data_IF_316115888722
#
_entry.id   IF_316115888722
#
_cell.length_a   1.000
_cell.length_b   1.000
_cell.length_c   1.000
_cell.angle_alpha   90.00
_cell.angle_beta   90.00
_cell.angle_gamma   90.00
#
_symmetry.space_group_name_H-M   'P 1'
#
loop_
_entity.id
_entity.type
_entity.pdbx_description
1 polymer ?
#
# COMPACT_ATOMS: atom_id res chain seq x y z
N UNK A 1 13.91 -1.45 -18.40
CA UNK A 1 13.18 -2.50 -17.59
C UNK A 1 11.64 -2.71 -18.60
N UNK A 2 11.18 -3.44 -18.84
CA UNK A 2 9.62 -3.93 -19.89
C UNK A 2 9.15 -3.43 -18.34
N UNK A 3 8.13 -2.66 -18.23
CA UNK A 3 6.79 -2.78 -17.24
C UNK A 3 6.11 -4.17 -17.72
N UNK A 4 6.06 -5.10 -16.32
CA UNK A 4 4.98 -6.56 -17.04
C UNK A 4 3.63 -5.59 -16.14
N UNK A 5 2.76 -5.46 -17.34
CA UNK A 5 1.44 -5.62 -17.41
C UNK A 5 0.68 -5.72 -15.99
N UNK A 6 0.29 -4.93 -15.11
CA UNK A 6 0.07 -5.28 -13.60
C UNK A 6 -1.71 -5.12 -14.10
N UNK A 7 -1.99 -5.69 -12.78
CA UNK A 7 -3.66 -5.80 -13.24
C UNK A 7 -3.98 -4.18 -12.54
N UNK A 8 -5.18 -3.70 -13.00
CA UNK A 8 -5.31 -2.67 -11.91
C UNK A 8 -6.32 -3.30 -11.36
N UNK A 9 -6.31 -1.93 -10.27
CA UNK A 9 -7.31 -2.39 -8.96
C UNK A 9 -8.92 -2.86 -8.80
N UNK A 10 -9.31 -2.04 -10.48
CA UNK A 10 -10.27 -2.75 -10.76
C UNK A 10 -10.63 -4.27 -10.96
N UNK A 11 -9.48 -4.60 -11.66
CA UNK A 11 -9.35 -6.00 -12.42
C UNK A 11 -9.18 -7.18 -11.20
N UNK A 12 -8.36 -6.55 -10.01
CA UNK A 12 -8.24 -7.12 -8.60
C UNK A 12 -9.20 -7.44 -7.91
N UNK A 13 -10.13 -6.54 -7.67
CA UNK A 13 -11.63 -6.64 -6.89
C UNK A 13 -12.04 -7.59 -7.50
N UNK A 14 -12.56 -7.42 -8.90
CA UNK A 14 -13.64 -8.10 -10.11
C UNK A 14 -13.39 -9.74 -9.82
N UNK A 15 -12.39 -10.29 -9.40
CA UNK A 15 -11.54 -11.47 -9.12
C UNK A 15 -12.16 -11.85 -7.70
N UNK A 16 -12.56 -10.80 -7.19
CA UNK A 16 -13.10 -11.29 -5.85
C UNK A 16 -14.76 -11.34 -5.95
N UNK A 17 -15.44 -10.92 -6.77
CA UNK A 17 -16.77 -10.34 -7.18
C UNK A 17 -16.73 -9.06 -6.52
N UNK A 18 -16.30 -8.19 -6.45
CA UNK A 18 -16.06 -6.62 -5.73
C UNK A 18 -16.19 -5.71 -6.71
N UNK A 19 -16.56 -4.57 -6.52
CA UNK A 19 -16.25 -3.10 -7.45
C UNK A 19 -15.14 -2.23 -6.89
N UNK A 20 -14.41 -2.25 -6.77
CA UNK A 20 -13.80 -1.12 -6.69
C UNK A 20 -14.41 0.14 -6.21
N UNK A 21 -14.97 0.48 -7.19
CA UNK A 21 -15.70 2.41 -6.77
C UNK A 21 -16.76 2.07 -6.06
N UNK A 22 -17.25 1.10 -5.42
CA UNK A 22 -18.29 1.10 -4.32
C UNK A 22 -17.87 0.70 -2.96
N UNK A 23 -16.06 1.27 -2.46
CA UNK A 23 -15.87 1.25 -1.41
C UNK A 23 -16.14 2.51 -1.17
N UNK A 24 -17.26 2.60 -0.28
CA UNK A 24 -17.61 3.92 0.69
C UNK A 24 -17.25 3.62 1.96
N UNK A 25 -16.95 4.80 2.65
CA UNK A 25 -16.82 5.52 3.79
C UNK A 25 -17.24 6.58 4.37
N UNK A 26 -17.78 6.37 6.03
CA UNK A 26 -18.62 7.38 6.49
C UNK A 26 -18.45 7.46 7.94
N UNK A 27 -18.94 8.46 8.65
CA UNK A 27 -18.61 9.21 9.99
C UNK A 27 -17.11 9.51 10.55
N UNK A 28 -16.19 10.16 8.89
CA UNK A 28 -15.24 10.37 9.36
C UNK A 28 -15.02 11.84 8.98
N UNK A 29 -13.81 12.49 9.06
CA UNK A 29 -13.62 13.77 8.42
C UNK A 29 -13.56 13.80 6.94
N UNK A 30 -14.01 14.66 6.52
CA UNK A 30 -14.06 14.06 4.76
C UNK A 30 -12.22 14.02 4.04
N UNK A 31 -11.45 15.36 4.99
CA UNK A 31 -10.65 15.08 4.76
C UNK A 31 -9.23 13.64 4.71
N UNK A 32 -10.23 12.87 5.54
CA UNK A 32 -9.57 11.53 5.71
C UNK A 32 -10.23 10.92 5.00
N UNK A 33 -11.21 10.74 4.13
CA UNK A 33 -12.36 9.80 3.46
C UNK A 33 -11.37 9.04 2.06
N UNK A 34 -10.11 9.81 1.30
CA UNK A 34 -9.50 9.30 0.22
C UNK A 34 -8.74 8.56 1.12
N UNK A 35 -7.88 8.75 1.81
CA UNK A 35 -6.98 8.12 2.99
C UNK A 35 -7.39 6.66 2.83
N UNK A 36 -8.70 6.33 3.63
CA UNK A 36 -9.38 5.52 4.12
C UNK A 36 -10.14 4.69 2.74
N UNK A 37 -10.35 4.90 2.00
CA UNK A 37 -10.76 4.14 0.85
C UNK A 37 -9.28 3.68 -0.01
N UNK A 38 -8.08 4.24 0.29
CA UNK A 38 -7.24 4.30 -0.38
C UNK A 38 -6.13 3.02 0.22
N UNK A 39 -6.31 2.77 2.06
CA UNK A 39 -5.86 2.05 2.13
C UNK A 39 -6.50 0.63 2.44
N UNK A 40 -7.96 0.90 2.05
CA UNK A 40 -8.80 -0.58 2.01
C UNK A 40 -8.50 -1.09 0.69
N UNK A 41 -8.35 -0.31 -0.66
CA UNK A 41 -8.14 -0.92 -1.70
C UNK A 41 -6.39 -1.72 -1.48
N UNK A 42 -5.30 -0.83 -0.81
CA UNK A 42 -4.12 -1.40 -1.05
C UNK A 42 -4.07 -2.53 0.21
N UNK A 43 -5.03 -2.74 0.79
CA UNK A 43 -5.40 -4.43 1.19
C UNK A 43 -5.48 -5.67 0.59
N UNK A 44 -6.88 -5.22 0.10
CA UNK A 44 -7.11 -6.42 -1.20
C UNK A 44 -5.66 -6.90 -2.27
N UNK A 45 -5.06 -5.41 -2.86
CA UNK A 45 -3.91 -5.39 -3.58
C UNK A 45 -2.75 -6.22 -3.42
N UNK A 46 -2.54 -5.80 -2.00
CA UNK A 46 -1.61 -6.64 -1.63
C UNK A 46 -1.63 -8.49 -1.25
N UNK A 47 -2.71 -8.57 -1.03
CA UNK A 47 -3.36 -10.19 -0.84
C UNK A 47 -3.31 -10.73 -2.41
N UNK A 48 -3.47 -9.98 -2.87
CA UNK A 48 -3.65 -10.31 -4.49
C UNK A 48 -2.38 -10.79 -4.92
N UNK A 49 -1.51 -9.77 -4.57
CA UNK A 49 0.21 -9.93 -5.26
C UNK A 49 0.78 -11.16 -4.15
N UNK A 50 0.41 -11.22 -3.22
CA UNK A 50 1.12 -12.05 -2.12
C UNK A 50 -0.10 -13.23 -1.38
N UNK A 51 -0.64 -13.94 -2.63
CA UNK A 51 -1.25 -14.65 -2.58
C UNK A 51 -0.91 -16.29 -1.37
N UNK A 52 0.14 -16.42 -1.45
CA UNK A 52 0.94 -17.55 -0.47
C UNK A 52 1.41 -16.92 0.60
N UNK A 53 1.87 -15.69 0.96
CA UNK A 53 2.36 -15.59 2.16
C UNK A 53 1.42 -15.21 3.15
N UNK A 54 1.76 -16.17 4.39
CA UNK A 54 0.84 -15.76 5.12
C UNK A 54 2.16 -14.91 6.79
N UNK A 55 2.03 -13.98 6.84
CA UNK A 55 3.34 -12.97 7.69
C UNK A 55 3.22 -13.58 8.93
N UNK A 56 3.41 -14.15 9.64
CA UNK A 56 3.59 -14.77 11.18
C UNK A 56 4.65 -14.10 12.30
N UNK A 57 4.45 -13.00 12.42
CA UNK A 57 4.61 -12.01 13.62
C UNK A 57 5.44 -12.79 14.93
N UNK A 58 5.35 -13.93 15.15
CA UNK A 58 5.97 -14.54 16.37
C UNK A 58 6.91 -15.44 15.62
N UNK A 59 7.56 -15.39 14.15
CA UNK A 59 8.48 -16.10 13.57
C UNK A 59 9.63 -14.88 13.15
N UNK A 60 10.54 -14.32 14.24
CA UNK A 60 11.80 -13.46 14.12
C UNK A 60 12.40 -14.10 12.61
N UNK A 61 13.03 -15.00 12.04
CA UNK A 61 13.61 -15.16 10.88
C UNK A 61 12.54 -14.76 9.66
N UNK A 62 11.23 -15.07 10.38
CA UNK A 62 10.63 -14.80 8.58
C UNK A 62 10.67 -13.33 8.33
N UNK A 63 10.90 -13.19 6.96
CA UNK A 63 11.38 -11.55 7.11
C UNK A 63 10.41 -11.12 5.92
N UNK A 64 9.50 -9.77 6.05
CA UNK A 64 8.66 -8.65 6.04
C UNK A 64 9.18 -7.80 5.39
N UNK A 65 8.80 -7.27 4.29
CA UNK A 65 9.28 -5.87 3.85
C UNK A 65 7.38 -5.27 3.06
N UNK A 66 7.84 -3.53 3.99
CA UNK A 66 7.01 -3.17 3.70
C UNK A 66 7.90 -1.47 2.69
N UNK A 67 6.95 -1.24 1.77
CA UNK A 67 7.71 0.12 0.96
C UNK A 67 7.43 0.81 1.93
N UNK A 68 8.57 1.87 1.35
CA UNK A 68 8.83 3.13 2.27
C UNK A 68 8.70 4.20 1.52
N UNK A 69 8.09 5.73 1.12
CA UNK A 69 8.01 6.26 0.51
C UNK A 69 9.14 7.40 0.75
N UNK A 70 10.10 7.96 -0.36
CA UNK A 70 10.82 9.07 -0.23
C UNK A 70 9.67 10.89 -0.55
N UNK A 71 8.97 11.28 0.18
CA UNK A 71 8.77 12.31 0.33
C UNK A 71 8.99 13.47 -0.04
N UNK A 72 9.40 13.72 -0.85
CA UNK A 72 10.42 14.77 -2.41
C UNK A 72 9.63 16.18 -1.86
N UNK A 73 10.24 16.96 -2.41
CA UNK A 73 9.48 18.54 -2.43
C UNK A 73 8.11 18.45 -2.71
N UNK A 74 7.04 19.61 -2.11
CA UNK A 74 5.71 19.87 -2.22
C UNK A 74 5.65 20.16 -3.96
N UNK A 75 6.64 20.01 -5.06
CA UNK A 75 6.01 20.61 -5.86
C UNK A 75 6.54 19.58 -7.20
N UNK A 76 6.18 18.54 -6.64
CA UNK A 76 5.11 17.59 -7.51
C UNK A 76 6.58 16.44 -8.40
N UNK A 77 7.63 15.79 -8.04
CA UNK A 77 8.25 15.23 -8.29
C UNK A 77 8.91 14.11 -7.34
N UNK A 78 7.98 14.32 -5.71
CA UNK A 78 8.68 13.81 -4.74
C UNK A 78 7.62 12.60 -3.76
N UNK A 79 7.17 11.62 -4.71
CA UNK A 79 6.57 10.86 -4.11
C UNK A 79 7.08 9.49 -4.98
N UNK A 80 8.29 8.60 -4.60
CA UNK A 80 8.62 7.65 -5.21
C UNK A 80 9.56 6.74 -4.28
N UNK A 81 9.84 5.48 -4.51
CA UNK A 81 9.97 4.42 -3.81
C UNK A 81 11.46 5.50 -3.08
N UNK A 82 11.56 5.12 -1.36
CA UNK A 82 13.19 5.28 -1.36
C UNK A 82 13.60 4.03 -0.98
N UNK A 83 12.85 3.17 -0.27
CA UNK A 83 13.69 2.10 0.47
C UNK A 83 12.54 0.90 1.33
N UNK A 84 13.11 -0.32 1.61
CA UNK A 84 12.40 -0.91 2.04
C UNK A 84 13.25 -1.30 3.95
N UNK A 85 12.49 -1.42 4.88
CA UNK A 85 12.82 -1.76 5.74
C UNK A 85 12.76 -3.13 6.38
N UNK A 86 13.84 -4.12 7.02
CA UNK A 86 13.03 -5.32 7.48
C UNK A 86 13.21 -5.57 9.03
N UNK A 87 12.20 -5.93 9.20
CA UNK A 87 11.59 -5.95 10.87
C UNK A 87 12.13 -7.29 11.97
N UNK A 88 12.51 -7.30 13.06
CA UNK A 88 12.76 -7.94 14.12
C UNK A 88 11.76 -7.44 15.05
N UNK A 89 10.62 -7.80 15.14
CA UNK A 89 9.51 -8.04 16.47
C UNK A 89 9.06 -5.99 16.69
N UNK A 90 9.91 -5.29 16.75
CA UNK A 90 9.33 -3.91 17.16
C UNK A 90 8.65 -3.48 15.51
N UNK A 91 7.44 -2.99 15.04
CA UNK A 91 6.39 -3.04 14.45
C UNK A 91 6.43 -0.81 14.13
N UNK A 92 6.89 -0.68 13.25
CA UNK A 92 6.83 0.77 12.73
C UNK A 92 5.98 1.03 11.48
N UNK A 93 5.68 0.10 11.10
CA UNK A 93 4.85 0.13 9.81
C UNK A 93 3.53 -1.40 9.68
N UNK A 94 3.13 -0.31 9.28
CA UNK A 94 1.32 -1.39 9.23
C UNK A 94 1.25 -3.29 8.63
N UNK A 95 1.41 -3.70 9.70
CA UNK A 95 1.21 -5.53 9.45
C UNK A 95 0.33 -6.16 7.96
N UNK A 96 -0.85 -5.14 7.25
CA UNK A 96 -0.95 -5.60 6.61
C UNK A 96 -0.36 -5.38 4.82
N UNK A 97 0.64 -4.48 5.17
CA UNK A 97 1.37 -4.09 3.91
C UNK A 97 2.70 -4.49 3.69
N UNK A 98 2.94 -5.65 4.31
CA UNK A 98 4.03 -6.52 4.26
C UNK A 98 4.26 -7.33 3.09
N UNK A 99 5.44 -7.59 2.59
CA UNK A 99 5.20 -8.44 1.75
C UNK A 99 6.54 -9.54 1.37
N UNK A 100 6.77 -10.81 0.95
CA UNK A 100 7.49 -11.54 1.58
C UNK A 100 9.02 -11.23 0.68
N UNK A 101 9.20 -10.52 0.12
CA UNK A 101 10.24 -10.03 -0.43
C UNK A 101 10.45 -8.81 -0.63
N UNK A 102 11.80 -8.02 -0.55
CA UNK A 102 11.87 -6.99 -1.65
C UNK A 102 10.79 -6.20 -2.34
N UNK A 103 11.35 -7.61 -3.37
CA UNK A 103 11.05 -7.05 -4.75
C UNK A 103 9.87 -7.03 -5.12
N UNK A 104 9.33 -7.77 -4.72
CA UNK A 104 7.22 -7.43 -4.54
C UNK A 104 7.04 -5.81 -3.67
N UNK A 105 7.43 -5.90 -2.54
CA UNK A 105 7.02 -4.83 -2.35
C UNK A 105 7.14 -3.09 -2.46
N UNK A 106 8.29 -3.30 -3.35
CA UNK A 106 9.06 -2.27 -4.63
C UNK A 106 7.67 -2.24 -5.63
N UNK A 107 7.99 -3.95 -5.90
CA UNK A 107 6.91 -4.12 -7.49
C UNK A 107 5.52 -3.37 -6.88
N UNK A 108 4.67 -3.48 -5.93
CA UNK A 108 3.48 -3.07 -5.63
C UNK A 108 3.04 -1.61 -5.38
N UNK A 109 4.14 -0.95 -5.05
CA UNK A 109 4.54 0.35 -4.63
C UNK A 109 4.60 0.91 -6.03
N UNK A 110 5.44 0.47 -6.94
CA UNK A 110 5.71 1.48 -8.35
C UNK A 110 4.50 1.21 -8.94
N UNK A 111 3.68 -0.07 -9.42
CA UNK A 111 2.37 -0.71 -10.11
C UNK A 111 1.03 0.38 -8.82
N UNK A 112 1.25 0.40 -8.03
CA UNK A 112 0.08 1.60 -7.56
C UNK A 112 0.09 2.79 -6.47
N UNK A 113 1.35 3.47 -7.22
CA UNK A 113 1.24 4.48 -6.34
C UNK A 113 0.53 5.85 -5.95
N UNK A 114 -0.72 5.16 -6.79
CA UNK A 114 -1.79 6.29 -6.40
C UNK A 114 -2.33 6.60 -4.98
N UNK A 115 -2.63 5.25 -5.33
CA UNK A 115 -3.23 4.72 -3.53
C UNK A 115 -2.08 4.82 -2.53
N UNK A 116 -0.97 4.79 -2.36
CA UNK A 116 0.26 4.96 -1.82
C UNK A 116 0.04 6.01 -1.17
N UNK A 117 0.01 7.35 -2.44
CA UNK A 117 -0.01 8.62 -1.96
C UNK A 117 -1.28 9.41 -1.48
N UNK A 118 -2.20 8.52 -2.04
CA UNK A 118 -3.76 9.11 -0.99
C UNK A 118 -3.26 8.29 0.51
N UNK A 119 -2.94 6.96 0.58
CA UNK A 119 -2.94 7.17 2.16
C UNK A 119 -1.92 7.41 2.63
N UNK A 120 -0.66 7.65 2.41
CA UNK A 120 0.51 8.28 2.63
C UNK A 120 0.61 9.54 3.09
N UNK A 121 0.30 10.81 1.98
CA UNK A 121 0.48 11.90 1.80
C UNK A 121 -1.17 12.83 2.50
N UNK A 122 -0.62 13.74 3.41
CA UNK A 122 -1.81 14.43 4.05
C UNK A 122 -1.80 16.10 3.51
N UNK A 123 -2.36 16.83 3.43
CA UNK A 123 -2.72 17.51 3.59
C UNK A 123 -3.44 18.03 4.67
N UNK A 124 -3.07 18.94 5.83
CA UNK A 124 -3.59 19.44 6.41
C UNK A 124 -4.39 20.67 6.64
N UNK A 125 -5.85 20.70 6.03
CA UNK A 125 -6.23 21.75 6.53
C UNK A 125 -6.66 22.25 7.44
N UNK A 126 -6.26 22.61 8.89
CA UNK A 126 -6.74 23.17 10.30
C UNK A 126 -7.55 23.93 10.05
N UNK A 127 -8.80 24.51 10.11
CA UNK A 127 -9.82 25.40 10.51
C UNK A 127 -9.90 25.43 12.06
#
# INVERSE_FOLDING_TARGET
>A
MKMKDHKTVEEIFALENLDANAVTVTGIPERHVEAVIAIAKLFVVVDHENPDFQPDFTKYEQRKYSPVADMGSPSGVGFSYYDFVLWNTYSLVGARLVSESREKAKAIFENYPDLYKAFMVYQREIK
#
